data_IF_903044830594
#
_entry.id   IF_903044830594
#
_cell.length_a   1.000
_cell.length_b   1.000
_cell.length_c   1.000
_cell.angle_alpha   90.00
_cell.angle_beta   90.00
_cell.angle_gamma   90.00
#
_symmetry.space_group_name_H-M   'P 1'
#
loop_
_entity.id
_entity.type
_entity.pdbx_description
1 polymer ?
#
# COMPACT_ATOMS: atom_id res chain seq x y z
N UNK A 1 5.92 2.15 3.10
CA UNK A 1 5.97 0.46 3.49
C UNK A 1 5.76 -0.01 2.21
N UNK A 2 6.63 -1.14 1.68
CA UNK A 2 6.33 -2.06 0.68
C UNK A 2 5.80 -3.38 1.53
N UNK A 3 4.43 -3.53 1.82
CA UNK A 3 4.25 -4.43 2.65
C UNK A 3 3.39 -6.10 1.65
N UNK A 4 3.33 -7.25 2.29
CA UNK A 4 3.07 -8.35 1.75
C UNK A 4 0.97 -8.39 2.32
N UNK A 5 0.77 -6.68 2.45
CA UNK A 5 -0.69 -6.68 2.78
C UNK A 5 -1.30 -7.81 4.04
N UNK A 6 -0.09 -8.49 4.92
CA UNK A 6 -0.75 -9.23 6.09
C UNK A 6 -1.26 -8.29 7.18
N UNK A 7 -2.31 -8.36 7.51
CA UNK A 7 -3.43 -7.76 8.39
C UNK A 7 -2.83 -6.77 9.38
N UNK A 8 -1.55 -7.75 10.16
CA UNK A 8 -1.23 -7.24 11.79
C UNK A 8 -0.33 -6.03 10.84
N UNK A 9 0.52 -6.05 10.25
CA UNK A 9 1.50 -5.13 9.60
C UNK A 9 0.58 -3.94 8.55
N UNK A 10 -0.62 -3.86 8.98
CA UNK A 10 -1.08 -3.85 7.76
C UNK A 10 -1.78 -2.23 8.83
N UNK A 11 -2.40 -2.94 9.97
CA UNK A 11 -2.98 -2.16 11.11
C UNK A 11 -1.66 -1.21 12.22
N UNK A 12 -0.87 -1.58 11.95
CA UNK A 12 0.42 -1.08 12.88
C UNK A 12 1.04 -0.08 11.32
N UNK A 13 1.04 -0.04 10.14
CA UNK A 13 1.07 1.34 9.19
C UNK A 13 -0.02 2.07 9.32
N UNK A 14 -1.43 1.51 9.24
CA UNK A 14 -2.19 2.58 9.56
C UNK A 14 -2.37 3.50 10.96
N UNK A 15 -1.93 2.83 11.86
CA UNK A 15 -1.78 3.33 13.22
C UNK A 15 -0.65 4.49 13.30
N UNK A 16 0.73 4.19 12.45
CA UNK A 16 0.98 4.75 12.50
C UNK A 16 1.40 6.48 11.04
N UNK A 17 0.27 5.96 10.44
CA UNK A 17 0.16 6.79 8.98
C UNK A 17 1.23 6.89 8.48
N UNK A 18 1.31 5.59 7.83
CA UNK A 18 2.40 5.76 6.98
C UNK A 18 2.06 5.08 5.55
N UNK A 19 2.35 5.59 4.33
CA UNK A 19 1.53 4.94 3.26
C UNK A 19 2.00 3.53 2.56
N UNK A 20 1.68 2.92 2.08
CA UNK A 20 1.87 1.60 1.17
C UNK A 20 2.27 1.02 -0.07
N UNK A 21 2.52 0.27 -0.28
CA UNK A 21 2.88 0.13 -1.72
C UNK A 21 2.47 -1.87 -1.15
N UNK A 22 1.54 -2.26 -1.61
CA UNK A 22 0.52 -3.93 -1.34
C UNK A 22 1.30 -4.76 -2.46
N UNK A 23 1.90 -5.75 -1.95
CA UNK A 23 2.60 -6.56 -2.54
C UNK A 23 2.28 -7.94 -2.15
N UNK A 24 1.28 -8.91 -2.19
CA UNK A 24 0.86 -9.78 -1.60
C UNK A 24 1.76 -11.15 -1.70
N UNK A 25 1.64 -12.38 -1.02
CA UNK A 25 2.03 -12.96 -1.24
C UNK A 25 1.30 -14.94 -1.04
N UNK A 26 0.43 -14.66 0.11
CA UNK A 26 -0.23 -16.11 0.49
C UNK A 26 -1.34 -15.65 1.40
N UNK A 27 -2.58 -16.41 1.78
CA UNK A 27 -3.73 -16.03 2.88
C UNK A 27 -4.52 -15.28 1.93
N UNK A 28 -4.97 -14.40 2.49
CA UNK A 28 -6.16 -13.81 2.33
C UNK A 28 -5.26 -12.10 1.62
N UNK A 29 -4.15 -12.21 2.19
CA UNK A 29 -3.28 -10.71 1.36
C UNK A 29 -3.30 -10.51 0.16
N UNK A 30 -4.06 -10.99 -0.94
CA UNK A 30 -4.53 -10.62 -2.55
C UNK A 30 -5.89 -10.04 -1.47
N UNK A 31 -6.70 -10.74 -1.31
CA UNK A 31 -7.88 -9.64 -0.73
C UNK A 31 -7.68 -8.24 -0.03
N UNK A 32 -7.00 -8.61 1.33
CA UNK A 32 -6.47 -7.06 1.71
C UNK A 32 -5.73 -6.04 0.94
N UNK A 33 -4.56 -6.19 -0.54
CA UNK A 33 -4.07 -5.44 -1.33
C UNK A 33 -5.48 -4.54 -1.93
N UNK A 34 -6.36 -5.78 -2.52
CA UNK A 34 -7.83 -5.07 -2.75
C UNK A 34 -8.10 -3.90 -1.94
N UNK A 35 -8.95 -4.15 -0.71
CA UNK A 35 -9.30 -3.96 0.37
C UNK A 35 -8.87 -2.12 0.42
N UNK A 36 -7.60 -2.31 0.67
CA UNK A 36 -6.45 -1.16 0.62
C UNK A 36 -6.07 -0.22 -0.42
N UNK A 37 -6.31 -0.76 -1.74
CA UNK A 37 -5.99 0.16 -2.84
C UNK A 37 -7.24 0.93 -3.27
N UNK A 38 -8.60 -0.14 -3.61
CA UNK A 38 -9.97 0.10 -4.05
C UNK A 38 -11.13 0.94 -2.87
N UNK A 39 -10.92 0.26 -1.72
CA UNK A 39 -11.72 0.73 -0.83
C UNK A 39 -10.90 2.13 0.19
N UNK A 40 -9.74 1.61 0.60
CA UNK A 40 -9.79 2.33 1.56
C UNK A 40 -8.97 3.95 1.26
N UNK A 41 -7.94 3.34 -0.15
CA UNK A 41 -6.79 4.17 -0.49
C UNK A 41 -5.84 4.62 0.31
N UNK A 42 -5.19 3.49 0.75
CA UNK A 42 -4.25 3.44 1.57
C UNK A 42 -3.15 3.02 1.05
N UNK A 43 -3.14 2.50 -0.45
CA UNK A 43 -1.74 2.11 -0.82
C UNK A 43 -2.05 2.09 -2.09
N UNK A 44 -1.08 2.22 -2.95
CA UNK A 44 -0.88 1.35 -4.24
C UNK A 44 -0.22 0.19 -4.29
N UNK A 45 -1.27 -0.56 -5.49
CA UNK A 45 -1.19 -1.64 -5.90
C UNK A 45 0.45 -1.96 -6.48
N UNK A 46 0.79 -3.17 -5.99
CA UNK A 46 2.48 -3.61 -7.18
C UNK A 46 1.82 -4.33 -8.18
N UNK A 47 2.32 -4.00 -9.35
CA UNK A 47 2.12 -5.10 -10.80
C UNK A 47 3.00 -6.05 -11.09
N UNK A 48 2.39 -7.26 -11.08
CA UNK A 48 3.23 -8.75 -11.56
C UNK A 48 2.68 -8.49 -12.97
N UNK A 49 3.55 -9.01 -13.62
CA UNK A 49 3.80 -9.52 -15.14
C UNK A 49 3.06 -10.68 -15.07
N UNK A 50 2.58 -10.98 -16.32
CA UNK A 50 1.72 -12.46 -16.75
C UNK A 50 2.49 -13.72 -15.92
N UNK A 51 3.66 -13.45 -15.96
CA UNK A 51 4.54 -14.66 -15.44
C UNK A 51 4.54 -14.51 -13.58
N UNK A 52 3.70 -13.99 -13.44
CA UNK A 52 4.07 -13.37 -11.44
C UNK A 52 5.09 -12.68 -11.05
N UNK A 53 6.32 -12.27 -12.17
CA UNK A 53 7.71 -11.48 -11.67
C UNK A 53 7.10 -9.94 -11.54
N UNK A 54 8.34 -9.17 -10.92
CA UNK A 54 7.94 -8.00 -10.49
C UNK A 54 9.42 -7.04 -10.98
N UNK A 55 9.81 -6.64 -12.09
CA UNK A 55 10.99 -5.92 -12.24
C UNK A 55 11.37 -4.90 -11.36
N UNK A 56 12.33 -4.60 -11.61
CA UNK A 56 12.97 -3.43 -10.68
C UNK A 56 12.16 -2.39 -11.28
N UNK A 57 12.54 -2.19 -12.45
CA UNK A 57 11.94 -0.88 -13.12
C UNK A 57 10.45 -0.34 -12.51
N UNK A 58 9.42 -2.05 -12.04
CA UNK A 58 8.18 -1.47 -11.67
C UNK A 58 8.33 -1.58 -10.25
N UNK A 59 9.21 -1.51 -9.31
CA UNK A 59 9.20 -1.39 -7.73
C UNK A 59 9.84 0.28 -8.08
N UNK A 60 10.98 0.57 -8.76
CA UNK A 60 11.41 1.84 -9.06
C UNK A 60 9.47 3.04 -9.25
N UNK A 61 8.98 2.51 -10.23
CA UNK A 61 8.12 3.24 -10.71
C UNK A 61 6.85 3.38 -8.75
N UNK A 62 6.76 2.42 -8.58
CA UNK A 62 5.77 2.15 -7.28
C UNK A 62 6.56 2.98 -6.02
N UNK A 63 7.43 2.68 -5.77
CA UNK A 63 8.53 3.57 -5.13
C UNK A 63 8.38 5.39 -5.06
N UNK A 64 8.77 5.60 -6.32
CA UNK A 64 8.76 7.16 -6.91
C UNK A 64 7.18 7.60 -6.89
N UNK A 65 6.69 7.00 -7.39
CA UNK A 65 4.76 7.17 -7.40
C UNK A 65 4.44 7.71 -6.24
N UNK A 66 5.06 6.81 -5.14
CA UNK A 66 4.23 6.79 -3.92
C UNK A 66 4.75 8.01 -3.00
N UNK A 67 6.44 8.45 -3.46
CA UNK A 67 6.98 8.95 -2.32
C UNK A 67 6.74 10.68 -3.34
N UNK A 68 6.83 10.72 -4.55
CA UNK A 68 6.63 11.81 -5.26
C UNK A 68 5.87 12.66 -6.09
N UNK A 69 4.69 11.49 -6.61
CA UNK A 69 3.41 11.63 -7.32
C UNK A 69 2.41 11.98 -6.83
N UNK A 70 1.69 13.15 -7.55
CA UNK A 70 0.61 13.45 -7.00
C UNK A 70 -0.49 12.32 -6.39
N UNK A 71 -0.72 11.08 -7.54
CA UNK A 71 -1.38 9.77 -6.74
C UNK A 71 -0.95 9.20 -4.95
N UNK A 72 0.35 9.42 -4.70
CA UNK A 72 1.30 9.06 -3.76
C UNK A 72 0.91 10.12 -2.81
N UNK A 73 0.76 11.28 -2.99
CA UNK A 73 0.51 12.15 -1.88
C UNK A 73 -0.83 12.17 -1.90
N UNK A 74 -2.29 12.36 -2.54
CA UNK A 74 -3.49 11.60 -2.13
C UNK A 74 -3.29 10.35 -1.16
N UNK A 75 -2.29 8.78 -1.35
CA UNK A 75 -2.26 8.03 -0.43
C UNK A 75 -1.77 8.71 0.90
N UNK A 76 -0.73 9.22 0.88
CA UNK A 76 0.15 9.82 2.17
C UNK A 76 -0.98 10.59 3.24
N UNK A 77 -1.35 11.73 2.35
CA UNK A 77 -3.09 12.32 3.16
C UNK A 77 -3.93 11.28 3.32
N UNK A 78 -4.40 10.37 3.03
CA UNK A 78 -5.03 9.42 3.33
C UNK A 78 -4.65 8.87 5.08
N UNK A 79 -3.25 8.25 4.63
CA UNK A 79 -2.74 7.80 5.66
C UNK A 79 -2.69 8.27 6.67
N UNK A 80 -2.06 9.75 6.76
CA UNK A 80 -2.33 10.78 7.62
C UNK A 80 -3.48 11.05 8.21
N UNK A 81 -4.72 11.16 7.88
CA UNK A 81 -6.15 11.20 8.19
C UNK A 81 -6.15 9.97 8.99
N UNK A 82 -6.27 8.73 8.55
CA UNK A 82 -6.62 7.25 9.00
C UNK A 82 -5.61 7.34 10.25
N UNK A 83 -4.52 7.50 10.79
CA UNK A 83 -3.66 7.66 12.16
C UNK A 83 -4.67 8.32 12.94
N UNK A 84 -5.24 9.70 12.83
CA UNK A 84 -5.64 10.64 13.71
C UNK A 84 -6.94 9.32 14.28
N UNK A 85 -7.97 9.24 13.11
CA UNK A 85 -9.02 8.19 13.20
C UNK A 85 -8.83 7.13 14.42
N UNK A 86 -7.71 6.51 13.89
CA UNK A 86 -7.21 5.09 14.54
C UNK A 86 -6.67 5.23 16.23
N UNK A 87 -6.64 6.57 16.55
CA UNK A 87 -6.37 7.06 17.94
C UNK A 87 -7.37 7.33 18.81
N UNK A 88 -8.67 7.24 18.00
CA UNK A 88 -9.77 7.80 18.97
C UNK A 88 -10.51 6.01 19.23
#
# INVERSE_FOLDING_TARGET
FVTHCGWNSVLEAVRSGVPMVGWPLYAEQRLNKAVLTVDMKLALPMDESEDGLVTAMEVTRRLKQLMEGEEGKAVREVAATRKEEAAR
#
